data_IF_330852047877
#
_entry.id   IF_330852047877
#
_cell.length_a   1.000
_cell.length_b   1.000
_cell.length_c   1.000
_cell.angle_alpha   90.00
_cell.angle_beta   90.00
_cell.angle_gamma   90.00
#
_symmetry.space_group_name_H-M   'P 1'
#
loop_
_entity.id
_entity.type
_entity.pdbx_description
1 polymer ?
#
# COMPACT_ATOMS: atom_id res chain seq x y z
N UNK A 1 -9.13 -7.20 13.31
CA UNK A 1 -8.57 -7.80 11.80
C UNK A 1 -7.77 -8.48 11.13
N UNK A 2 -8.20 -9.26 9.88
CA UNK A 2 -6.80 -9.68 9.15
C UNK A 2 -6.25 -8.96 8.56
N UNK A 3 -5.02 -9.35 8.25
CA UNK A 3 -4.18 -8.15 7.56
C UNK A 3 -4.48 -8.38 5.76
N UNK A 4 -5.62 -9.06 5.61
CA UNK A 4 -5.74 -8.64 4.19
C UNK A 4 -7.28 -7.85 4.53
N UNK A 5 -8.30 -7.67 5.65
CA UNK A 5 -9.12 -6.74 5.53
C UNK A 5 -8.46 -5.35 5.77
N UNK A 6 -7.20 -5.47 6.53
CA UNK A 6 -7.03 -4.41 6.35
C UNK A 6 -6.15 -3.64 5.17
N UNK A 7 -5.06 -4.40 4.30
CA UNK A 7 -4.99 -4.19 3.02
C UNK A 7 -6.27 -3.66 2.48
N UNK A 8 -7.23 -4.48 2.45
CA UNK A 8 -8.66 -3.81 1.63
C UNK A 8 -9.26 -2.51 2.08
N UNK A 9 -9.33 -2.19 3.50
CA UNK A 9 -9.46 -0.99 3.91
C UNK A 9 -9.10 0.15 3.33
N UNK A 10 -7.27 0.25 3.70
CA UNK A 10 -6.31 0.89 3.00
C UNK A 10 -6.68 0.86 1.42
N UNK A 11 -6.68 0.02 0.78
CA UNK A 11 -6.80 0.43 -1.05
C UNK A 11 -8.75 1.21 -0.91
N UNK A 12 -9.28 0.74 0.14
CA UNK A 12 -10.53 1.93 0.10
C UNK A 12 -10.57 3.14 0.28
N UNK A 13 -9.77 3.27 1.09
CA UNK A 13 -9.00 4.84 1.72
C UNK A 13 -8.31 5.56 0.80
N UNK A 14 -7.24 5.01 -0.18
CA UNK A 14 -6.94 5.36 -0.97
C UNK A 14 -7.85 5.87 -2.36
N UNK A 15 -8.74 4.98 -2.72
CA UNK A 15 -9.54 5.25 -3.89
C UNK A 15 -10.46 6.98 -3.31
N UNK A 16 -11.00 6.49 -2.27
CA UNK A 16 -11.56 7.92 -1.62
C UNK A 16 -10.86 8.96 -1.76
N UNK A 17 -9.16 8.98 -1.45
CA UNK A 17 -8.67 9.92 -1.59
C UNK A 17 -8.44 10.66 -2.99
N UNK A 18 -8.50 9.67 -3.99
CA UNK A 18 -8.43 10.13 -5.27
C UNK A 18 -9.40 10.98 -5.91
N UNK A 19 -10.66 10.34 -5.31
CA UNK A 19 -11.88 11.19 -5.49
C UNK A 19 -11.95 12.25 -5.46
N UNK A 20 -11.55 12.84 -4.08
CA UNK A 20 -11.64 13.74 -3.35
C UNK A 20 -10.55 14.39 -4.06
N UNK A 21 -9.00 14.45 -4.60
CA UNK A 21 -8.06 15.14 -4.97
C UNK A 21 -8.34 15.44 -6.63
N UNK A 22 -9.56 14.76 -7.67
CA UNK A 22 -9.60 14.81 -8.68
C UNK A 22 -11.02 15.64 -8.39
N UNK A 23 -11.79 15.61 -7.53
CA UNK A 23 -12.93 16.96 -7.38
C UNK A 23 -12.18 18.44 -7.02
N UNK A 24 -11.06 17.89 -6.03
CA UNK A 24 -10.50 19.44 -5.84
C UNK A 24 -9.79 20.23 -6.75
N UNK A 25 -8.83 18.73 -8.37
CA UNK A 25 -8.46 19.79 -8.91
C UNK A 25 -9.36 20.45 -10.18
N UNK A 26 -10.32 19.62 -9.65
CA UNK A 26 -11.49 20.17 -10.97
C UNK A 26 -12.03 21.46 -10.88
N UNK A 27 -12.00 21.70 -9.49
CA UNK A 27 -13.15 22.65 -8.79
C UNK A 27 -12.00 23.90 -8.12
N UNK A 28 -10.42 24.06 -8.58
CA UNK A 28 -8.84 24.91 -8.05
C UNK A 28 -8.60 24.62 -6.99
N UNK A 29 -9.32 23.80 -6.12
CA UNK A 29 -9.07 23.69 -4.64
C UNK A 29 -7.92 23.37 -4.35
N UNK A 30 -7.03 23.67 -3.37
CA UNK A 30 -5.87 22.80 -2.48
C UNK A 30 -5.93 21.45 -2.19
N UNK A 31 -5.36 20.56 -3.20
CA UNK A 31 -5.58 19.07 -2.54
C UNK A 31 -3.92 18.67 -1.72
N UNK A 32 -3.67 19.44 -1.52
CA UNK A 32 -2.06 19.12 -0.68
C UNK A 32 -2.08 18.70 0.55
N UNK A 33 -3.07 18.84 1.17
CA UNK A 33 -3.46 17.91 2.38
C UNK A 33 -3.76 15.98 2.08
N UNK A 34 -4.67 16.25 1.00
CA UNK A 34 -5.18 14.78 0.83
C UNK A 34 -4.00 14.14 -0.24
N UNK A 35 -3.12 14.85 -1.04
CA UNK A 35 -2.19 13.91 -1.62
C UNK A 35 -1.21 13.55 -0.58
N UNK A 36 -0.95 14.30 0.30
CA UNK A 36 0.23 14.14 1.43
C UNK A 36 -0.41 12.60 2.49
N UNK A 37 -1.55 12.45 2.49
CA UNK A 37 -2.11 11.59 3.50
C UNK A 37 -2.28 10.12 2.37
N UNK A 38 -2.49 10.86 1.08
CA UNK A 38 -2.75 9.25 -0.04
C UNK A 38 -0.64 8.92 -0.20
N UNK A 39 -0.33 9.73 -0.02
CA UNK A 39 1.70 9.18 0.25
C UNK A 39 2.06 8.50 1.09
N UNK A 40 1.43 8.57 2.19
CA UNK A 40 1.81 8.02 3.57
C UNK A 40 0.93 6.46 3.69
N UNK A 41 -0.26 6.47 3.23
CA UNK A 41 -0.68 5.21 3.00
C UNK A 41 -0.57 4.59 1.72
N UNK A 42 -0.11 5.15 1.13
CA UNK A 42 0.74 4.38 -0.29
C UNK A 42 1.70 3.77 0.18
N UNK A 43 2.60 4.21 1.10
CA UNK A 43 3.98 4.00 2.12
C UNK A 43 3.71 2.55 3.09
N UNK A 44 2.60 2.53 3.47
CA UNK A 44 1.92 1.84 4.53
C UNK A 44 1.85 0.36 3.67
N UNK A 45 1.00 0.81 2.71
CA UNK A 45 0.77 -0.64 1.82
C UNK A 45 1.91 -1.04 0.85
N UNK A 46 3.14 -0.67 0.59
CA UNK A 46 4.40 -0.61 -0.12
C UNK A 46 4.93 -1.48 1.73
N UNK A 47 4.85 -1.15 2.34
CA UNK A 47 5.46 -1.85 4.19
C UNK A 47 4.82 -3.33 3.99
N UNK A 48 3.62 -3.07 4.01
CA UNK A 48 3.37 -4.75 3.99
C UNK A 48 3.31 -5.90 3.05
N UNK A 49 3.69 -5.27 1.83
CA UNK A 49 4.06 -6.05 0.18
C UNK A 49 4.82 -6.19 0.26
N UNK A 50 5.83 -5.39 1.05
CA UNK A 50 7.32 -6.05 1.28
C UNK A 50 7.63 -7.17 2.16
N UNK A 51 6.86 -6.80 3.57
CA UNK A 51 6.90 -8.36 4.48
C UNK A 51 6.16 -9.51 4.44
N UNK A 52 5.79 -9.48 3.12
CA UNK A 52 5.38 -10.38 2.09
C UNK A 52 5.97 -11.19 1.36
N UNK A 53 6.73 -10.27 0.35
CA UNK A 53 8.42 -10.62 -0.66
C UNK A 53 9.34 -11.18 0.23
N UNK A 54 9.75 -10.68 1.74
CA UNK A 54 10.79 -11.45 2.38
C UNK A 54 10.32 -12.48 2.80
N UNK A 55 9.27 -13.26 3.33
CA UNK A 55 9.06 -14.30 3.48
C UNK A 55 9.00 -15.53 2.54
N UNK A 56 8.86 -15.09 1.08
CA UNK A 56 8.83 -16.12 -0.10
C UNK A 56 10.80 -16.27 0.03
N UNK A 57 11.52 -15.21 -0.30
CA UNK A 57 12.77 -15.57 -0.48
C UNK A 57 13.65 -16.24 1.02
N UNK A 58 12.93 -15.72 2.03
CA UNK A 58 13.36 -17.06 3.32
C UNK A 58 12.95 -18.77 3.08
N UNK A 59 12.04 -18.99 2.30
CA UNK A 59 11.63 -19.69 1.90
C UNK A 59 12.35 -20.95 0.76
N UNK A 60 12.66 -19.67 -0.50
CA UNK A 60 13.41 -20.63 -1.28
C UNK A 60 15.05 -20.34 -1.28
N UNK A 61 15.91 -19.68 -0.08
CA UNK A 61 17.36 -19.88 0.12
C UNK A 61 17.14 -21.05 0.66
N UNK A 62 16.45 -21.88 1.67
CA UNK A 62 16.52 -23.12 2.24
C UNK A 62 16.21 -24.22 1.97
N UNK A 63 15.54 -24.09 0.17
CA UNK A 63 15.18 -25.21 -0.37
C UNK A 63 16.47 -25.16 -1.45
N UNK A 64 17.57 -24.59 -1.61
CA UNK A 64 18.43 -24.57 -2.27
C UNK A 64 19.79 -24.95 -1.66
N UNK A 65 19.33 -25.03 -0.28
CA UNK A 65 20.69 -25.18 0.48
C UNK A 65 20.76 -26.95 0.80
N UNK A 66 19.69 -27.61 0.37
CA UNK A 66 19.90 -29.30 0.27
C UNK A 66 20.07 -30.00 -0.61
N UNK A 67 20.38 -29.00 -2.30
CA UNK A 67 21.14 -29.69 -3.08
C UNK A 67 22.29 -29.31 -3.50
N UNK A 68 23.19 -28.88 -2.47
CA UNK A 68 24.72 -29.31 -2.78
C UNK A 68 25.24 -30.33 -1.33
#
# INVERSE_FOLDING_TARGET
>A
MSKQQFKSALQDELNKLNDQIDWKIMHRLSYACDARRHKQLTSELRRLNRDHLGLWRSLTTSALSLLL
#
